data_IF_116996313963
#
_entry.id   IF_116996313963
#
_cell.length_a   1.000
_cell.length_b   1.000
_cell.length_c   1.000
_cell.angle_alpha   90.00
_cell.angle_beta   90.00
_cell.angle_gamma   90.00
#
_symmetry.space_group_name_H-M   'P 1'
#
loop_
_entity.id
_entity.type
_entity.pdbx_description
1 polymer ?
#
# COMPACT_ATOMS: atom_id res chain seq x y z
N UNK A 1 -31.49 -2.97 -34.70
CA UNK A 1 -32.66 -4.37 -34.91
C UNK A 1 -33.31 -4.25 -35.82
N UNK A 2 -33.44 -4.75 -37.02
CA UNK A 2 -34.34 -4.98 -37.92
C UNK A 2 -35.36 -5.59 -37.54
N UNK A 3 -36.67 -5.05 -37.90
CA UNK A 3 -38.22 -5.27 -37.44
C UNK A 3 -38.02 -6.23 -38.48
N UNK A 4 -38.97 -7.95 -37.95
CA UNK A 4 -38.80 -9.03 -39.06
C UNK A 4 -39.90 -8.42 -39.99
N UNK A 5 -39.90 -9.30 -41.22
CA UNK A 5 -40.74 -8.32 -42.01
C UNK A 5 -42.21 -9.63 -41.85
N UNK A 6 -43.57 -9.24 -42.19
CA UNK A 6 -44.65 -9.70 -41.86
C UNK A 6 -45.05 -11.16 -42.22
N UNK A 7 -44.57 -11.55 -43.43
CA UNK A 7 -44.81 -12.79 -44.03
C UNK A 7 -43.70 -13.87 -43.31
N UNK A 8 -42.31 -13.38 -42.37
CA UNK A 8 -41.90 -14.39 -41.23
C UNK A 8 -42.51 -14.20 -40.17
N UNK A 9 -43.22 -13.02 -39.87
CA UNK A 9 -44.27 -13.39 -38.80
C UNK A 9 -45.65 -14.33 -38.90
N UNK A 10 -45.56 -13.96 -39.99
CA UNK A 10 -47.19 -15.56 -40.28
C UNK A 10 -46.66 -16.64 -40.55
N UNK A 11 -45.63 -16.55 -41.12
CA UNK A 11 -44.80 -17.91 -41.67
C UNK A 11 -44.43 -18.80 -39.83
N UNK A 12 -43.71 -18.31 -39.52
CA UNK A 12 -43.65 -18.44 -37.73
C UNK A 12 -44.69 -18.78 -36.92
N UNK A 13 -45.78 -18.11 -37.04
CA UNK A 13 -47.15 -18.14 -36.43
C UNK A 13 -47.61 -19.90 -37.34
N UNK A 14 -47.47 -19.86 -38.17
CA UNK A 14 -48.23 -21.16 -38.26
C UNK A 14 -47.48 -22.34 -38.18
N UNK A 15 -46.39 -22.21 -38.19
CA UNK A 15 -45.31 -23.00 -38.21
C UNK A 15 -45.73 -23.74 -36.30
N UNK A 16 -45.94 -22.96 -35.33
CA UNK A 16 -45.91 -23.02 -34.22
C UNK A 16 -47.41 -22.89 -33.79
N UNK A 17 -48.36 -23.69 -34.98
CA UNK A 17 -49.82 -23.06 -34.30
C UNK A 17 -50.05 -24.88 -33.69
N UNK A 18 -50.76 -25.00 -32.34
CA UNK A 18 -50.59 -26.19 -31.74
C UNK A 18 -49.95 -26.33 -30.51
N UNK A 19 -48.68 -25.52 -30.63
CA UNK A 19 -48.11 -25.99 -29.30
C UNK A 19 -48.34 -25.31 -27.76
N UNK A 20 -48.12 -26.10 -26.59
CA UNK A 20 -48.48 -25.55 -25.77
C UNK A 20 -47.54 -24.97 -25.03
N UNK A 21 -47.25 -23.95 -24.32
CA UNK A 21 -45.98 -23.21 -23.88
C UNK A 21 -45.74 -24.15 -22.27
N UNK A 22 -44.48 -24.35 -22.43
CA UNK A 22 -43.90 -24.82 -20.90
C UNK A 22 -44.10 -23.72 -20.04
N UNK A 23 -44.66 -24.38 -18.67
CA UNK A 23 -45.34 -24.16 -17.63
C UNK A 23 -43.42 -23.19 -16.96
N UNK A 24 -43.74 -22.23 -16.82
CA UNK A 24 -42.90 -21.32 -16.51
C UNK A 24 -42.25 -22.51 -15.10
N UNK A 25 -41.71 -23.43 -14.95
CA UNK A 25 -40.83 -23.83 -13.36
C UNK A 25 -39.94 -22.23 -12.99
N UNK A 26 -40.02 -22.36 -11.94
CA UNK A 26 -38.74 -21.33 -10.82
C UNK A 26 -37.42 -21.92 -11.70
N UNK A 27 -36.83 -21.25 -12.19
CA UNK A 27 -35.37 -20.97 -12.48
C UNK A 27 -34.61 -21.10 -11.08
N UNK A 28 -34.42 -21.91 -10.85
CA UNK A 28 -33.27 -22.37 -9.58
C UNK A 28 -32.20 -21.40 -9.31
N UNK A 29 -32.23 -20.35 -8.86
CA UNK A 29 -30.80 -19.17 -8.91
C UNK A 29 -29.63 -20.29 -8.23
N UNK A 30 -28.59 -20.57 -8.70
CA UNK A 30 -27.29 -21.51 -7.88
C UNK A 30 -27.04 -20.35 -6.80
N UNK A 31 -26.52 -20.86 -5.44
CA UNK A 31 -26.69 -20.26 -4.81
C UNK A 31 -24.78 -20.26 -4.22
N UNK A 32 -24.25 -19.41 -5.49
CA UNK A 32 -22.76 -19.15 -5.32
C UNK A 32 -21.87 -18.18 -4.46
N UNK A 33 -21.38 -18.89 -3.45
CA UNK A 33 -20.85 -18.00 -1.85
C UNK A 33 -19.60 -17.02 -3.09
N UNK A 34 -20.01 -15.43 -2.43
CA UNK A 34 -19.53 -14.68 -3.16
C UNK A 34 -18.42 -14.40 -2.53
N UNK A 35 -16.88 -14.13 -3.41
CA UNK A 35 -15.47 -14.67 -2.97
C UNK A 35 -15.09 -13.76 -2.25
N UNK A 36 -14.64 -13.90 -0.99
CA UNK A 36 -13.76 -12.90 0.21
C UNK A 36 -13.02 -11.75 -0.82
N UNK A 37 -13.61 -10.24 -0.06
CA UNK A 37 -12.80 -9.12 -0.66
C UNK A 37 -11.58 -9.11 -0.13
N UNK A 38 -10.63 -9.27 -1.46
CA UNK A 38 -9.16 -8.69 -1.21
C UNK A 38 -8.73 -7.47 -1.50
N UNK A 39 -8.29 -7.01 -0.19
CA UNK A 39 -8.02 -5.34 -0.20
C UNK A 39 -6.92 -5.00 -1.72
N UNK A 40 -7.29 -5.09 -2.78
CA UNK A 40 -6.21 -4.45 -3.88
C UNK A 40 -5.68 -3.19 -3.64
N UNK A 41 -6.48 -2.22 -3.71
CA UNK A 41 -6.57 -0.75 -3.23
C UNK A 41 -5.18 -0.35 -2.36
N UNK A 42 -5.44 -1.13 -1.07
CA UNK A 42 -4.68 -0.48 0.06
C UNK A 42 -3.00 -0.86 -0.59
N UNK A 43 -2.63 -2.28 -0.93
CA UNK A 43 -1.35 -2.58 -1.32
C UNK A 43 -0.62 -1.70 -2.43
N UNK A 44 -1.23 -1.44 -3.23
CA UNK A 44 -0.83 -0.08 -4.59
C UNK A 44 -0.26 0.86 -4.27
N UNK A 45 -1.82 1.81 -2.99
CA UNK A 45 -1.61 3.15 -2.34
C UNK A 45 -0.30 2.83 -1.01
N UNK A 46 -0.13 1.62 -0.94
CA UNK A 46 1.15 1.83 0.06
C UNK A 46 2.35 1.52 -0.56
N UNK A 47 2.84 1.44 -1.87
CA UNK A 47 3.58 1.15 -2.84
C UNK A 47 3.77 2.14 -3.42
N UNK A 48 2.86 2.89 -3.91
CA UNK A 48 2.68 4.86 -4.52
C UNK A 48 3.02 5.59 -3.00
N UNK A 49 2.75 5.21 -1.92
CA UNK A 49 3.01 6.23 -1.37
C UNK A 49 4.74 5.81 -0.74
N UNK A 50 4.80 4.98 -0.15
CA UNK A 50 5.99 4.60 0.03
C UNK A 50 7.76 5.01 -1.02
N UNK A 51 7.00 4.88 -2.62
CA UNK A 51 8.49 5.26 -3.59
C UNK A 51 7.79 7.01 -3.66
N UNK A 52 6.82 8.15 -3.17
CA UNK A 52 6.65 9.40 -3.06
C UNK A 52 7.71 10.19 -1.90
N UNK A 53 7.47 9.32 -0.38
CA UNK A 53 7.88 9.16 0.54
C UNK A 53 9.48 9.39 0.61
N UNK A 54 10.04 8.53 -0.80
CA UNK A 54 11.59 8.35 -0.73
C UNK A 54 11.96 9.74 -1.99
N UNK A 55 10.86 10.02 -2.54
CA UNK A 55 11.63 11.61 -3.22
C UNK A 55 10.81 13.14 -2.53
N UNK A 56 10.49 13.09 -1.11
CA UNK A 56 10.24 13.95 -0.68
C UNK A 56 11.93 14.57 -0.28
N UNK A 57 12.10 16.13 0.16
CA UNK A 57 13.04 16.79 -0.32
C UNK A 57 13.34 17.17 1.37
N UNK A 58 14.36 17.46 2.42
CA UNK A 58 14.46 18.09 3.58
C UNK A 58 13.76 18.74 3.95
N UNK A 59 12.55 20.00 2.42
CA UNK A 59 12.34 20.69 2.99
C UNK A 59 10.39 20.77 2.93
N UNK A 60 10.11 19.20 2.52
CA UNK A 60 8.36 18.94 2.74
C UNK A 60 8.44 18.51 4.39
N UNK A 61 9.60 17.99 4.71
CA UNK A 61 9.74 17.62 6.52
C UNK A 61 9.86 18.84 6.60
N UNK A 62 9.35 19.58 8.05
CA UNK A 62 9.64 20.57 8.82
C UNK A 62 10.71 20.17 9.61
N UNK A 63 11.58 20.38 9.29
CA UNK A 63 13.29 19.42 9.94
C UNK A 63 14.08 21.04 9.82
N UNK A 64 13.66 21.32 10.76
CA UNK A 64 14.74 22.52 11.37
C UNK A 64 16.31 21.61 11.03
N UNK A 65 16.94 22.19 9.79
CA UNK A 65 18.75 22.48 10.17
C UNK A 65 19.26 22.65 11.48
N UNK A 66 19.04 22.26 12.58
CA UNK A 66 20.12 22.91 13.75
C UNK A 66 19.11 22.20 15.38
N UNK A 67 18.43 21.38 14.96
CA UNK A 67 17.65 20.92 16.42
C UNK A 67 17.46 19.75 16.46
N UNK A 68 17.36 19.01 17.38
CA UNK A 68 17.39 17.16 17.13
C UNK A 68 16.31 16.77 15.90
N UNK A 69 16.75 15.71 15.52
CA UNK A 69 15.95 15.22 14.34
C UNK A 69 15.01 14.31 14.96
N UNK A 70 13.75 15.05 15.43
CA UNK A 70 12.45 14.32 15.90
C UNK A 70 11.48 14.14 15.16
N UNK A 71 10.95 12.68 15.08
CA UNK A 71 9.73 12.48 14.05
C UNK A 71 8.65 11.21 15.09
N UNK A 72 7.80 11.86 15.00
CA UNK A 72 6.44 10.73 15.80
C UNK A 72 5.77 10.71 15.16
N UNK A 73 5.43 9.14 14.56
CA UNK A 73 3.89 8.97 14.22
C UNK A 73 2.74 9.56 14.89
N UNK A 74 1.24 9.86 14.40
CA UNK A 74 0.41 10.41 14.90
C UNK A 74 -0.31 8.75 15.43
N UNK A 75 -0.73 9.02 17.16
CA UNK A 75 -1.21 7.81 17.99
C UNK A 75 -0.16 7.11 18.82
N UNK A 76 1.21 7.49 18.33
CA UNK A 76 2.45 7.18 19.21
C UNK A 76 2.40 8.09 20.50
N UNK A 77 2.66 7.26 21.91
CA UNK A 77 2.54 8.23 23.18
C UNK A 77 3.82 8.87 23.30
N UNK A 78 3.63 10.26 24.16
CA UNK A 78 5.33 10.82 23.63
C UNK A 78 6.00 9.92 25.11
N UNK A 79 5.32 9.05 25.61
CA UNK A 79 5.84 8.72 27.11
C UNK A 79 7.14 7.08 25.99
N UNK A 80 6.45 7.22 24.60
CA UNK A 80 7.77 6.13 24.07
C UNK A 80 8.91 6.67 23.42
N UNK A 81 8.65 8.11 22.92
CA UNK A 81 9.92 8.78 22.47
C UNK A 81 10.54 9.57 23.52
N UNK A 82 10.27 9.54 24.95
CA UNK A 82 10.79 9.90 26.10
C UNK A 82 11.46 9.07 26.44
N UNK A 83 11.13 7.51 26.78
CA UNK A 83 11.72 6.40 26.84
C UNK A 83 13.00 6.01 25.61
N UNK A 84 12.77 6.26 24.46
CA UNK A 84 13.74 5.89 23.47
C UNK A 84 14.99 7.03 23.62
N UNK A 85 14.51 8.29 23.88
CA UNK A 85 15.76 9.94 24.01
C UNK A 85 16.61 9.14 25.15
N UNK A 86 15.66 8.23 26.40
CA UNK A 86 16.94 8.07 27.74
C UNK A 86 17.63 6.78 27.60
N UNK A 87 17.59 6.02 25.91
CA UNK A 87 17.88 4.72 26.31
C UNK A 87 17.41 3.59 26.78
N UNK A 88 16.23 3.73 26.89
CA UNK A 88 15.72 2.35 27.42
C UNK A 88 15.30 1.23 26.52
N UNK A 89 15.09 1.68 25.54
CA UNK A 89 15.14 0.89 24.16
C UNK A 89 16.09 0.02 24.02
N UNK A 90 16.33 -1.44 23.83
CA UNK A 90 17.96 -1.87 23.59
C UNK A 90 18.06 -1.86 22.14
N UNK A 91 19.63 -1.53 21.59
CA UNK A 91 19.57 -0.93 20.45
C UNK A 91 19.71 -2.83 19.61
N UNK A 92 18.67 -2.98 18.51
CA UNK A 92 18.78 -4.29 18.08
C UNK A 92 19.71 -4.78 16.95
N UNK A 93 19.54 -3.87 16.20
CA UNK A 93 20.61 -3.44 14.82
C UNK A 93 20.73 -2.34 14.53
N UNK A 94 21.81 -2.09 13.97
CA UNK A 94 22.99 -0.75 13.61
C UNK A 94 22.90 -0.46 11.91
N UNK A 95 22.99 0.89 11.83
CA UNK A 95 23.71 1.17 10.03
C UNK A 95 24.45 1.96 10.23
N UNK A 96 26.08 2.01 10.07
CA UNK A 96 26.69 3.19 9.90
C UNK A 96 26.42 3.47 8.32
N UNK A 97 26.09 4.93 8.14
CA UNK A 97 26.59 5.76 6.52
C UNK A 97 27.50 6.46 6.43
N UNK A 98 28.32 6.44 7.35
CA UNK A 98 29.50 7.65 7.27
C UNK A 98 30.25 7.47 5.94
N UNK A 99 30.14 8.63 5.02
CA UNK A 99 31.13 8.81 3.92
C UNK A 99 30.19 7.97 2.65
N UNK A 100 29.17 7.38 2.97
CA UNK A 100 28.36 7.27 1.87
C UNK A 100 27.48 8.29 1.27
N UNK A 101 27.40 8.65 0.16
CA UNK A 101 26.74 9.76 -0.77
C UNK A 101 25.43 9.15 -0.15
N UNK A 102 24.44 10.84 -0.42
CA UNK A 102 22.98 10.65 -0.84
C UNK A 102 22.62 9.21 -1.21
N UNK A 103 22.32 9.03 -2.55
CA UNK A 103 22.04 7.84 -3.52
C UNK A 103 22.43 6.38 -2.52
N UNK A 104 23.45 6.51 -1.74
CA UNK A 104 24.45 5.36 -1.79
C UNK A 104 23.91 4.83 -0.19
N UNK A 105 23.29 5.98 0.87
CA UNK A 105 22.59 5.82 1.78
C UNK A 105 21.26 5.74 2.13
N UNK A 106 20.53 6.00 1.35
CA UNK A 106 19.31 5.73 0.49
C UNK A 106 19.16 4.34 0.38
N UNK A 107 19.71 3.64 -0.47
CA UNK A 107 19.90 2.44 -0.69
C UNK A 107 19.65 1.64 0.47
N UNK A 108 21.28 1.78 1.41
CA UNK A 108 21.71 1.34 2.26
C UNK A 108 20.45 1.41 3.29
N UNK A 109 20.12 2.30 3.54
CA UNK A 109 18.93 2.76 4.35
C UNK A 109 17.80 1.91 4.48
N UNK A 110 17.34 1.54 3.02
CA UNK A 110 16.08 0.89 2.53
C UNK A 110 16.44 -0.36 2.97
N UNK A 111 17.46 -1.11 2.62
CA UNK A 111 17.98 -2.48 2.40
C UNK A 111 17.78 -2.60 4.05
N UNK A 112 18.43 -1.79 5.09
CA UNK A 112 18.41 -2.45 6.70
C UNK A 112 17.01 -1.85 6.99
N UNK A 113 15.98 -1.13 6.85
CA UNK A 113 14.87 -1.40 7.13
C UNK A 113 13.98 -2.56 7.23
N UNK A 114 13.93 -2.75 5.57
CA UNK A 114 13.63 -3.61 5.58
C UNK A 114 14.35 -5.20 6.10
N UNK A 115 15.61 -5.39 6.45
CA UNK A 115 16.07 -6.35 7.47
C UNK A 115 16.00 -6.69 8.76
N UNK A 116 15.45 -4.97 9.26
CA UNK A 116 15.21 -4.83 10.56
C UNK A 116 13.78 -4.92 11.15
N UNK A 117 12.92 -4.87 9.94
CA UNK A 117 11.73 -5.33 10.28
C UNK A 117 11.32 -7.02 9.86
N UNK A 118 12.25 -7.83 8.80
CA UNK A 118 12.10 -9.13 9.04
C UNK A 118 12.42 -9.59 10.44
N UNK A 119 13.45 -9.47 11.10
CA UNK A 119 13.98 -9.64 12.44
C UNK A 119 13.24 -9.14 13.23
N UNK A 120 12.02 -8.23 12.67
CA UNK A 120 11.09 -7.72 14.10
C UNK A 120 11.71 -7.07 15.42
N UNK A 121 12.97 -5.91 14.56
CA UNK A 121 13.43 -5.29 15.82
C UNK A 121 12.72 -4.05 15.91
N UNK A 122 12.75 -3.78 17.15
CA UNK A 122 11.75 -2.43 17.89
C UNK A 122 12.63 -1.27 18.30
N UNK A 123 13.82 -1.47 18.11
CA UNK A 123 14.73 -0.09 18.29
C UNK A 123 16.30 -0.60 17.46
N UNK A 124 16.44 0.43 16.74
CA UNK A 124 18.01 0.64 15.64
C UNK A 124 18.25 1.62 15.96
N UNK A 125 19.82 1.65 15.71
CA UNK A 125 20.27 2.63 15.38
C UNK A 125 20.96 2.90 14.17
N UNK A 126 20.89 4.51 13.78
CA UNK A 126 21.17 5.01 12.39
C UNK A 126 22.54 5.66 12.93
N UNK A 127 23.69 5.86 12.10
CA UNK A 127 24.79 6.41 12.59
C UNK A 127 25.02 7.44 11.23
N UNK A 128 24.43 8.48 10.71
CA UNK A 128 25.11 9.10 9.16
C UNK A 128 26.29 10.24 9.58
N UNK A 129 26.52 10.15 10.83
CA UNK A 129 27.95 11.30 11.14
C UNK A 129 27.30 12.47 11.58
N UNK A 130 27.82 13.59 11.77
CA UNK A 130 27.60 15.18 12.51
C UNK A 130 27.68 15.91 11.35
N UNK A 131 27.57 15.64 9.71
CA UNK A 131 27.26 15.94 8.62
C UNK A 131 28.64 16.90 8.39
N UNK A 132 29.26 16.72 6.98
CA UNK A 132 30.72 17.23 6.69
C UNK A 132 30.15 17.68 5.45
N UNK A 133 29.84 18.91 5.31
CA UNK A 133 29.92 19.61 3.86
C UNK A 133 28.82 19.68 2.54
N UNK A 134 27.30 19.05 3.42
CA UNK A 134 26.41 19.25 2.52
C UNK A 134 25.53 20.21 2.89
N UNK A 135 25.85 21.47 3.46
CA UNK A 135 25.00 22.64 3.65
C UNK A 135 25.12 23.29 2.23
N UNK A 136 24.35 24.40 2.00
CA UNK A 136 24.43 25.48 0.83
C UNK A 136 25.57 26.57 1.23
#
# INVERSE_FOLDING_TARGET
>A
MRKPLEDDIRAFRDAVKGTRPLSATSRVRPNRPKPKPRARFRRLGEAEVLEDSLQLSPIDLEVEFGEELTFRRSGIQDAVMRRLRRGYYRVESELDLHGLTVPGAKSAMRDFLARAIAKQCRCVRVIHGKGLGSGP
#
